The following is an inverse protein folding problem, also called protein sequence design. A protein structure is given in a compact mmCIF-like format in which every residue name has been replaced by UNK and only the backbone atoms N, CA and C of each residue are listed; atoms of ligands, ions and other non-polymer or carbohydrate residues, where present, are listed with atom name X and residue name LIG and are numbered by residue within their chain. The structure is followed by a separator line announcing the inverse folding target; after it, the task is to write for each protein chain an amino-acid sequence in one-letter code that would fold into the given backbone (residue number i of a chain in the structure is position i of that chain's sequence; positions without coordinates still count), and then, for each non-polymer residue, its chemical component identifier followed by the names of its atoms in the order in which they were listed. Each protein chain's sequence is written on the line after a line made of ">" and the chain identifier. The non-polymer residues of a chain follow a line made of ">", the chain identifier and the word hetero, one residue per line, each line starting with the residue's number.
data_IF_889740311808
#
_entry.id   IF_889740311808
#
_cell.length_a   1.000
_cell.length_b   1.000
_cell.length_c   1.000
_cell.angle_alpha   90.00
_cell.angle_beta   90.00
_cell.angle_gamma   90.00
#
_symmetry.space_group_name_H-M   'P 1'
#
loop_
_entity.id
_entity.type
_entity.pdbx_description
1 polymer ?
#
# COMPACT_ATOMS: atom_id res chain seq x y z
N UNK A 1 -27.50 -14.63 11.89
CA UNK A 1 -26.61 -14.79 10.67
C UNK A 1 -25.33 -14.14 10.96
N UNK A 2 -24.39 -15.11 10.66
CA UNK A 2 -23.25 -14.96 10.86
C UNK A 2 -22.82 -14.04 9.45
N UNK A 3 -22.01 -12.76 10.24
CA UNK A 3 -21.76 -11.75 9.28
C UNK A 3 -20.66 -11.95 8.55
N UNK A 4 -19.96 -12.63 7.31
CA UNK A 4 -19.29 -12.85 6.75
C UNK A 4 -18.35 -11.62 6.25
N UNK A 5 -18.52 -10.48 6.32
CA UNK A 5 -17.94 -9.36 5.62
C UNK A 5 -17.15 -8.85 6.83
N UNK A 6 -17.97 -9.06 8.07
CA UNK A 6 -17.35 -7.65 8.85
C UNK A 6 -16.79 -6.40 8.96
N UNK A 7 -17.71 -6.12 7.90
CA UNK A 7 -17.70 -4.64 7.96
C UNK A 7 -18.75 -3.67 8.39
N UNK A 8 -17.83 -2.78 9.13
CA UNK A 8 -18.59 -1.47 10.36
C UNK A 8 -19.87 -1.25 9.08
N UNK A 9 -21.11 -0.77 9.55
CA UNK A 9 -22.15 -0.21 8.65
C UNK A 9 -23.17 -0.44 7.46
N UNK A 10 -22.31 -1.81 6.93
CA UNK A 10 -22.82 -2.69 5.84
C UNK A 10 -23.53 -3.86 6.43
N UNK A 11 -24.70 -4.59 5.28
CA UNK A 11 -24.79 -5.99 5.56
C UNK A 11 -25.07 -7.05 3.92
N UNK A 12 -24.49 -8.06 4.26
CA UNK A 12 -24.55 -8.39 3.19
C UNK A 12 -25.93 -9.01 2.95
N UNK A 13 -26.03 -8.56 1.13
CA UNK A 13 -27.51 -9.05 1.11
C UNK A 13 -27.90 -10.26 0.14
N UNK A 14 -26.56 -10.42 -1.06
CA UNK A 14 -26.77 -11.49 -2.31
C UNK A 14 -25.44 -11.72 -2.21
N UNK A 15 -24.60 -12.65 -2.50
CA UNK A 15 -23.42 -12.94 -3.07
C UNK A 15 -23.30 -14.10 -4.51
N UNK A 16 -22.60 -14.09 -5.02
CA UNK A 16 -22.60 -14.56 -6.25
C UNK A 16 -21.33 -14.60 -7.02
N UNK A 17 -20.82 -15.72 -8.02
CA UNK A 17 -19.76 -15.55 -8.53
C UNK A 17 -20.00 -15.16 -10.00
N UNK A 18 -18.73 -13.68 -10.38
CA UNK A 18 -18.45 -12.79 -11.38
C UNK A 18 -17.15 -13.32 -12.37
N UNK A 19 -17.15 -14.45 -13.22
CA UNK A 19 -16.13 -14.72 -14.33
C UNK A 19 -15.06 -15.09 -13.18
N UNK A 20 -14.20 -13.76 -12.39
CA UNK A 20 -13.37 -14.04 -12.01
C UNK A 20 -12.71 -13.64 -10.27
N UNK A 21 -14.36 -13.08 -9.83
CA UNK A 21 -14.09 -12.94 -8.36
C UNK A 21 -15.55 -13.11 -7.97
N UNK A 22 -15.51 -13.20 -6.53
CA UNK A 22 -16.70 -13.29 -5.69
C UNK A 22 -17.55 -11.66 -5.66
N UNK A 23 -18.36 -11.71 -6.19
CA UNK A 23 -19.26 -10.63 -5.76
C UNK A 23 -20.34 -10.28 -4.53
N UNK A 24 -19.80 -9.37 -3.36
CA UNK A 24 -20.64 -9.75 -2.76
C UNK A 24 -21.74 -8.13 -2.48
N UNK A 25 -22.89 -8.40 -3.05
CA UNK A 25 -23.47 -7.04 -2.61
C UNK A 25 -24.10 -6.81 -1.03
N UNK A 26 -24.03 -5.63 -1.05
CA UNK A 26 -23.88 -5.01 0.62
C UNK A 26 -24.71 -3.79 0.38
N UNK A 27 -25.99 -3.84 1.51
CA UNK A 27 -26.76 -2.63 1.88
C UNK A 27 -26.21 -2.14 3.33
N UNK A 28 -25.99 -0.58 3.44
CA UNK A 28 -26.29 -0.45 5.02
C UNK A 28 -27.34 -0.36 5.39
N UNK A 29 -26.80 -0.66 7.08
CA UNK A 29 -27.80 -1.64 8.09
C UNK A 29 -28.54 -0.54 8.67
N UNK A 30 -27.83 0.82 8.77
CA UNK A 30 -28.47 2.27 8.91
C UNK A 30 -27.90 3.27 7.99
N UNK A 31 -29.41 3.33 8.09
CA UNK A 31 -28.99 5.15 7.11
C UNK A 31 -30.14 6.35 7.57
N UNK A 32 -28.86 6.97 8.17
CA UNK A 32 -29.55 8.24 9.10
C UNK A 32 -29.47 9.03 7.86
N UNK A 33 -30.79 9.77 7.99
CA UNK A 33 -30.71 11.12 6.64
C UNK A 33 -29.92 12.78 7.28
N UNK A 34 -28.92 12.69 6.32
CA UNK A 34 -28.33 13.73 6.58
C UNK A 34 -28.75 15.19 6.36
N UNK A 35 -28.01 16.16 7.41
CA UNK A 35 -28.33 17.61 7.33
C UNK A 35 -27.14 17.93 6.03
N UNK A 36 -28.67 18.98 5.49
CA UNK A 36 -27.03 19.75 4.37
C UNK A 36 -26.19 20.36 5.15
N UNK A 37 -24.88 20.15 4.72
CA UNK A 37 -24.01 21.28 5.57
C UNK A 37 -23.70 22.77 4.67
N UNK A 38 -24.93 23.34 4.05
CA UNK A 38 -24.97 24.90 4.10
C UNK A 38 -26.34 25.35 4.05
N UNK A 39 -27.18 24.21 4.36
CA UNK A 39 -28.85 25.03 4.74
C UNK A 39 -29.16 24.32 6.09
N UNK A 40 -28.22 23.47 6.62
CA UNK A 40 -28.50 22.82 7.52
C UNK A 40 -30.24 22.16 8.17
N UNK A 41 -30.63 21.52 6.84
CA UNK A 41 -31.95 21.20 6.61
C UNK A 41 -31.78 19.62 6.27
N UNK A 42 -33.16 18.96 6.45
CA UNK A 42 -32.78 17.62 6.44
C UNK A 42 -33.20 17.14 4.90
N UNK A 43 -32.19 16.31 4.60
CA UNK A 43 -32.07 15.79 2.90
C UNK A 43 -33.22 15.30 2.45
N UNK A 44 -33.97 15.16 1.67
CA UNK A 44 -34.20 13.78 1.09
C UNK A 44 -34.07 12.67 0.11
N UNK A 45 -34.44 11.60 0.39
CA UNK A 45 -33.63 10.56 -0.69
C UNK A 45 -33.84 10.71 -2.07
N UNK A 46 -33.09 10.71 -3.09
CA UNK A 46 -33.48 11.09 -4.61
C UNK A 46 -32.78 9.85 -5.28
N UNK A 47 -32.52 8.87 -4.91
CA UNK A 47 -32.36 7.53 -5.40
C UNK A 47 -31.29 6.79 -4.70
N UNK A 48 -30.38 5.68 -5.32
CA UNK A 48 -29.60 4.77 -4.99
C UNK A 48 -28.63 4.24 -5.97
N UNK A 49 -27.05 4.89 -5.50
CA UNK A 49 -26.01 4.15 -5.96
C UNK A 49 -25.28 3.26 -5.93
N UNK A 50 -24.84 2.43 -7.21
CA UNK A 50 -23.79 1.18 -7.02
C UNK A 50 -22.84 1.37 -7.16
N UNK A 51 -22.06 1.24 -6.27
CA UNK A 51 -20.32 1.08 -5.99
C UNK A 51 -19.76 0.23 -6.00
N UNK A 52 -18.65 -0.47 -6.64
CA UNK A 52 -18.11 -1.50 -6.62
C UNK A 52 -16.42 -0.55 -6.06
N UNK A 53 -15.99 -1.80 -5.05
CA UNK A 53 -14.71 -1.60 -4.00
C UNK A 53 -14.17 -2.86 -4.21
N UNK A 54 -13.18 -3.23 -4.15
CA UNK A 54 -12.36 -4.03 -3.85
C UNK A 54 -12.01 -4.50 -2.76
N UNK A 55 -11.90 -5.97 -1.99
CA UNK A 55 -11.85 -6.11 -0.87
C UNK A 55 -11.00 -7.39 -0.89
N UNK A 56 -10.68 -7.70 0.82
CA UNK A 56 -9.64 -9.20 1.19
C UNK A 56 -10.60 -9.98 0.06
N UNK A 57 -9.63 -10.89 -0.22
CA UNK A 57 -9.78 -12.44 -1.06
C UNK A 57 -10.45 -13.12 0.10
N UNK A 58 -11.39 -13.67 -0.32
CA UNK A 58 -12.54 -15.08 -0.06
C UNK A 58 -12.28 -16.38 -0.69
N UNK A 59 -12.34 -16.99 0.23
CA UNK A 59 -11.62 -18.65 -0.78
C UNK A 59 -10.71 -18.39 -1.77
N UNK A 60 -9.55 -18.46 -1.37
CA UNK A 60 -8.89 -17.47 -2.83
C UNK A 60 -9.24 -16.99 -3.84
N UNK A 61 -10.40 -16.21 -3.81
CA UNK A 61 -10.68 -15.41 -5.08
C UNK A 61 -10.66 -14.07 -4.71
N UNK A 62 -10.78 -13.33 -5.78
CA UNK A 62 -10.87 -11.74 -5.53
C UNK A 62 -12.07 -11.54 -5.05
N UNK A 63 -12.49 -10.81 -4.15
CA UNK A 63 -13.58 -10.19 -3.63
C UNK A 63 -14.11 -8.99 -4.01
N UNK A 64 -15.05 -8.42 -4.90
CA UNK A 64 -15.79 -7.68 -5.39
C UNK A 64 -17.33 -7.16 -4.32
N UNK A 65 -16.82 -5.59 -3.63
CA UNK A 65 -18.06 -5.33 -3.01
C UNK A 65 -18.83 -4.72 -3.41
N UNK A 66 -19.86 -5.06 -3.90
CA UNK A 66 -21.16 -3.96 -4.72
C UNK A 66 -21.93 -3.11 -3.65
N UNK A 67 -21.90 -2.50 -3.08
CA UNK A 67 -22.68 -1.17 -2.04
C UNK A 67 -23.46 -0.20 -2.84
N UNK A 68 -24.69 -0.51 -2.20
CA UNK A 68 -25.80 -0.10 -2.63
C UNK A 68 -26.18 1.41 -1.77
N UNK A 69 -25.50 2.43 -1.76
CA UNK A 69 -25.96 3.29 -1.30
C UNK A 69 -26.92 4.73 -1.76
N UNK A 70 -27.51 4.97 -0.77
CA UNK A 70 -28.55 6.19 -1.30
C UNK A 70 -27.96 7.26 -1.33
N UNK A 71 -28.61 8.24 -2.04
CA UNK A 71 -28.37 9.53 -2.56
C UNK A 71 -29.23 10.49 -1.99
N UNK A 72 -28.33 11.79 -1.32
CA UNK A 72 -29.33 12.88 -0.64
C UNK A 72 -29.53 13.55 -1.11
N UNK A 73 -30.75 14.46 -1.63
CA UNK A 73 -30.61 15.98 -1.84
C UNK A 73 -31.08 16.56 -1.10
N UNK A 74 -30.28 18.18 -1.00
CA UNK A 74 -31.12 19.02 -0.39
C UNK A 74 -32.13 19.73 -1.09
N UNK A 75 -33.67 20.32 -0.45
CA UNK A 75 -34.41 20.63 -1.13
C UNK A 75 -34.27 22.10 -1.46
N UNK A 76 -33.45 22.98 -1.15
CA UNK A 76 -33.40 24.74 -0.84
C UNK A 76 -31.83 24.50 -1.71
N UNK A 77 -30.85 24.10 -0.96
CA UNK A 77 -29.24 24.40 -2.54
C UNK A 77 -29.39 23.76 -3.64
N UNK A 78 -30.13 22.48 -3.37
CA UNK A 78 -29.63 21.30 -4.51
C UNK A 78 -29.07 20.37 -4.27
N UNK A 79 -27.94 20.48 -3.37
CA UNK A 79 -26.63 19.65 -3.54
C UNK A 79 -26.68 17.87 -2.81
N UNK A 80 -26.24 17.24 -3.25
CA UNK A 80 -25.77 16.12 -3.16
C UNK A 80 -25.13 15.71 -2.22
N UNK A 81 -26.00 14.43 -1.22
CA UNK A 81 -24.80 14.20 -0.45
C UNK A 81 -24.97 12.30 -0.29
N UNK A 82 -24.31 11.62 0.13
CA UNK A 82 -24.10 9.90 0.12
C UNK A 82 -23.32 9.59 1.44
N UNK A 83 -23.95 8.60 1.82
CA UNK A 83 -23.39 8.22 3.42
C UNK A 83 -21.96 7.93 3.03
N UNK A 84 -21.22 7.94 3.95
CA UNK A 84 -19.45 7.78 4.04
C UNK A 84 -19.06 5.90 4.54
N UNK A 85 -18.03 5.30 4.00
CA UNK A 85 -17.93 4.00 4.39
C UNK A 85 -16.72 4.16 5.18
N UNK A 86 -16.80 4.08 6.49
CA UNK A 86 -15.65 4.31 7.38
C UNK A 86 -14.07 3.23 6.89
N UNK A 87 -14.60 2.45 6.35
CA UNK A 87 -13.65 0.83 6.13
C UNK A 87 -13.02 0.72 4.29
N UNK A 88 -13.33 1.85 4.21
CA UNK A 88 -12.91 2.25 2.54
C UNK A 88 -11.60 3.40 2.80
N UNK A 89 -10.55 2.80 2.21
CA UNK A 89 -9.17 3.49 1.34
C UNK A 89 -10.17 4.92 0.86
N UNK A 90 -9.19 6.05 1.33
CA UNK A 90 -9.69 7.43 0.85
C UNK A 90 -9.14 7.37 -0.91
N UNK A 91 -8.13 6.79 -0.81
CA UNK A 91 -7.29 7.22 -2.40
C UNK A 91 -8.03 6.24 -3.25
N UNK A 92 -8.13 5.01 -2.94
CA UNK A 92 -8.77 3.60 -3.56
C UNK A 92 -9.90 3.21 -4.16
N UNK A 93 -10.45 2.79 -4.85
CA UNK A 93 -11.80 1.88 -4.58
C UNK A 93 -11.57 0.66 -4.06
N UNK A 94 -11.08 0.38 -2.92
CA UNK A 94 -10.62 -0.84 -1.78
C UNK A 94 -10.83 -0.26 -0.46
N UNK A 95 -11.15 -1.24 0.23
CA UNK A 95 -11.17 -1.41 1.99
C UNK A 95 -10.04 -1.03 2.04
N UNK A 96 -9.66 -0.71 3.49
CA UNK A 96 -8.16 -0.61 4.08
C UNK A 96 -7.70 -1.80 4.40
N UNK A 97 -8.32 -2.55 4.68
CA UNK A 97 -8.08 -4.24 4.73
C UNK A 97 -7.09 -4.99 3.97
N UNK A 98 -7.63 -4.40 2.84
CA UNK A 98 -7.45 -4.77 1.67
C UNK A 98 -5.61 -3.66 1.35
N UNK A 99 -5.59 -2.96 1.19
CA UNK A 99 -4.62 -2.19 0.84
C UNK A 99 -3.70 -2.47 2.15
N UNK A 100 -3.81 -2.77 3.44
CA UNK A 100 -3.05 -3.02 4.45
C UNK A 100 -2.43 -4.80 3.97
N UNK A 101 -3.36 -5.93 3.31
CA UNK A 101 -3.00 -6.76 2.89
C UNK A 101 -1.86 -6.90 1.74
N UNK A 102 -1.98 -5.92 1.08
CA UNK A 102 -1.13 -5.57 -0.08
C UNK A 102 -0.22 -4.92 0.31
N UNK A 103 0.13 -3.83 0.92
CA UNK A 103 1.48 -3.78 2.08
C UNK A 103 2.26 -4.63 2.19
N UNK A 104 1.46 -5.31 3.37
CA UNK A 104 2.31 -6.58 4.03
C UNK A 104 3.05 -7.51 2.68
N UNK A 105 2.18 -8.13 1.99
CA UNK A 105 2.91 -8.70 0.82
C UNK A 105 3.98 -8.22 -0.28
N UNK A 106 3.67 -6.54 -0.57
CA UNK A 106 3.88 -5.85 -2.14
C UNK A 106 5.30 -6.14 -1.91
N UNK A 107 6.28 -6.29 -1.01
CA UNK A 107 8.09 -6.12 -1.06
C UNK A 107 8.58 -7.50 -1.16
N UNK A 108 7.24 -8.86 -1.45
CA UNK A 108 8.07 -10.29 -1.38
C UNK A 108 6.90 -10.91 -2.90
N UNK A 109 6.18 -10.27 -3.16
CA UNK A 109 5.55 -11.07 -3.97
C UNK A 109 5.69 -9.90 -5.06
N UNK A 110 5.48 -10.33 -6.50
CA UNK A 110 4.99 -9.66 -7.77
C UNK A 110 3.91 -9.23 -7.64
N UNK A 111 4.07 -7.82 -8.42
CA UNK A 111 2.71 -6.85 -8.49
C UNK A 111 1.67 -7.90 -8.86
N UNK A 112 2.09 -8.38 -10.41
CA UNK A 112 1.33 -9.23 -11.10
C UNK A 112 0.23 -10.01 -10.33
N UNK A 113 1.09 -10.88 -9.98
CA UNK A 113 0.60 -11.72 -8.96
C UNK A 113 -0.42 -11.72 -7.56
N UNK A 114 -0.04 -10.38 -7.04
CA UNK A 114 -0.77 -9.28 -6.07
C UNK A 114 -1.79 -8.89 -6.87
N UNK A 115 -2.11 -8.46 -7.68
CA UNK A 115 -3.71 -7.58 -8.69
C UNK A 115 -3.99 -9.30 -9.31
N UNK A 116 -3.82 -10.15 -9.49
CA UNK A 116 -4.42 -11.35 -9.94
C UNK A 116 -5.17 -12.31 -8.41
N UNK A 117 -4.22 -12.05 -7.51
CA UNK A 117 -5.27 -12.52 -6.13
C UNK A 117 -5.79 -11.52 -5.09
N UNK A 118 -5.89 -10.40 -5.87
CA UNK A 118 -6.93 -9.51 -5.17
C UNK A 118 -7.62 -8.73 -6.10
N UNK A 119 -7.29 -8.85 -7.24
CA UNK A 119 -8.41 -8.21 -7.94
C UNK A 119 -8.07 -7.17 -8.33
N UNK A 120 -7.44 -6.14 -7.39
CA UNK A 120 -7.06 -4.84 -7.89
C UNK A 120 -5.62 -4.95 -9.26
N UNK A 121 -6.35 -3.33 -9.57
CA UNK A 121 -5.33 -3.49 -10.94
C UNK A 121 -4.35 -3.29 -10.56
N UNK A 122 -3.05 -3.57 -11.14
CA UNK A 122 -1.25 -3.97 -11.48
C UNK A 122 -1.22 -2.42 -10.99
N UNK A 123 -1.25 -1.34 -11.68
CA UNK A 123 -0.94 -0.03 -11.45
C UNK A 123 -1.55 0.57 -9.81
N UNK A 124 -2.31 -0.24 -9.36
CA UNK A 124 -3.14 0.15 -8.11
C UNK A 124 -2.18 -0.55 -6.99
N UNK A 125 -1.58 -1.82 -7.17
CA UNK A 125 -0.95 -2.36 -6.33
C UNK A 125 0.35 -1.64 -6.27
N UNK A 126 1.16 -1.37 -7.10
CA UNK A 126 2.65 -0.32 -7.16
C UNK A 126 2.14 0.52 -6.91
N UNK A 127 1.02 1.65 -7.10
CA UNK A 127 0.75 2.59 -5.91
C UNK A 127 0.75 2.46 -4.71
N UNK A 128 0.04 1.93 -3.84
CA UNK A 128 0.10 1.05 -2.77
C UNK A 128 1.60 0.95 -2.59
N UNK A 129 2.29 -0.04 -3.08
CA UNK A 129 3.65 -0.15 -2.54
C UNK A 129 4.27 0.91 -2.53
N UNK A 130 4.64 1.90 -3.62
CA UNK A 130 4.75 3.37 -3.44
C UNK A 130 4.54 4.38 -2.15
N UNK A 131 3.33 4.21 -1.88
CA UNK A 131 2.80 4.92 -0.73
C UNK A 131 3.68 4.23 0.58
N UNK A 132 4.20 2.68 0.47
CA UNK A 132 4.89 1.79 1.83
C UNK A 132 6.06 2.44 1.78
N UNK A 133 6.83 2.29 0.83
CA UNK A 133 8.52 2.89 0.33
C UNK A 133 8.82 4.50 0.57
N UNK A 134 7.79 5.28 0.72
CA UNK A 134 8.36 6.53 0.77
C UNK A 134 8.19 6.66 2.22
N UNK A 135 6.96 6.00 2.83
CA UNK A 135 6.71 5.64 4.53
C UNK A 135 7.86 5.26 5.01
N UNK A 136 7.97 4.38 4.90
CA UNK A 136 9.38 3.41 5.43
C UNK A 136 10.48 4.07 5.19
N UNK A 137 10.64 5.05 3.91
CA UNK A 137 12.40 6.14 3.90
C UNK A 137 12.20 7.00 5.04
N UNK A 138 11.18 7.58 5.61
CA UNK A 138 10.72 8.59 6.37
C UNK A 138 10.79 7.81 7.85
N UNK A 139 10.81 7.13 8.14
CA UNK A 139 10.16 6.17 9.38
C UNK A 139 11.55 4.99 9.95
N UNK A 140 11.85 4.37 8.78
CA UNK A 140 13.12 3.85 8.82
C UNK A 140 14.50 4.11 9.20
N UNK A 141 15.50 3.86 9.73
CA UNK A 141 16.77 4.38 9.58
C UNK A 141 17.57 3.14 10.39
N UNK A 142 18.44 3.25 9.30
CA UNK A 142 19.81 1.80 9.55
C UNK A 142 20.53 2.24 10.70
N UNK A 143 21.15 1.69 11.41
CA UNK A 143 22.04 2.34 12.33
C UNK A 143 23.78 1.79 11.48
N UNK A 144 24.73 2.94 11.54
CA UNK A 144 25.53 2.51 10.73
C UNK A 144 26.64 1.55 10.95
N UNK A 145 27.26 0.48 10.08
CA UNK A 145 27.49 -1.07 10.57
C UNK A 145 29.23 -0.65 10.97
N UNK A 146 29.01 -1.08 12.72
CA UNK A 146 30.87 -1.59 13.21
C UNK A 146 31.55 -2.22 12.12
N UNK A 147 30.49 -3.37 11.18
CA UNK A 147 31.46 -4.20 10.88
C UNK A 147 30.55 -4.22 9.54
N UNK A 148 31.06 -3.22 8.41
CA UNK A 148 30.41 -3.07 7.36
C UNK A 148 31.31 -3.69 6.03
N UNK A 149 30.16 -4.73 5.52
CA UNK A 149 30.41 -5.42 4.11
C UNK A 149 29.84 -4.29 2.97
N UNK A 150 31.17 -4.28 1.85
CA UNK A 150 30.56 -3.89 0.64
C UNK A 150 31.07 -4.85 -0.73
N UNK A 151 29.65 -4.99 -0.69
CA UNK A 151 29.83 -6.15 -2.45
C UNK A 151 28.94 -5.69 -3.89
N UNK A 152 29.22 -6.25 -4.57
CA UNK A 152 28.29 -5.75 -5.76
C UNK A 152 27.49 -7.07 -6.37
N UNK A 153 25.86 -6.56 -6.40
CA UNK A 153 25.23 -7.18 -7.18
C UNK A 153 24.73 -7.18 -8.63
N UNK A 154 24.52 -8.40 -9.20
CA UNK A 154 24.11 -7.65 -10.64
C UNK A 154 22.68 -7.64 -10.73
N UNK A 155 21.87 -6.90 -10.81
CA UNK A 155 20.15 -6.55 -10.61
C UNK A 155 19.98 -6.01 -12.27
N UNK A 156 18.86 -6.46 -13.09
CA UNK A 156 18.41 -5.79 -13.98
C UNK A 156 18.76 -5.21 -15.02
N UNK A 157 20.42 -5.98 -15.44
CA UNK A 157 21.37 -5.66 -16.47
C UNK A 157 22.61 -5.03 -15.98
N UNK A 158 22.63 -4.44 -14.76
CA UNK A 158 23.63 -3.77 -14.23
C UNK A 158 24.37 -4.35 -12.54
N UNK A 159 25.85 -3.68 -12.58
CA UNK A 159 25.77 -3.94 -10.96
C UNK A 159 25.90 -2.46 -10.32
N UNK A 160 24.88 -3.18 -8.82
CA UNK A 160 24.98 -2.11 -7.85
C UNK A 160 25.34 -2.23 -6.94
N UNK A 161 26.16 -1.64 -6.49
CA UNK A 161 26.83 -1.57 -4.46
C UNK A 161 25.84 -2.14 -3.75
N UNK A 162 26.47 -2.92 -2.56
CA UNK A 162 25.39 -3.00 -1.78
C UNK A 162 26.35 -3.02 -0.37
N UNK A 163 25.62 -2.51 0.32
CA UNK A 163 26.33 -2.16 1.67
C UNK A 163 25.58 -2.82 2.28
N UNK A 164 26.44 -3.81 3.51
CA UNK A 164 25.79 -4.62 4.51
C UNK A 164 26.54 -4.24 6.25
N UNK A 165 25.05 -4.60 7.18
CA UNK A 165 25.94 -4.53 8.83
C UNK A 165 25.98 -6.12 8.57
N UNK A 166 27.73 -6.51 8.62
CA UNK A 166 27.93 -8.03 9.07
C UNK A 166 28.28 -8.33 9.95
N UNK A 167 27.89 -7.54 11.24
CA UNK A 167 27.49 -7.98 12.76
C UNK A 167 26.05 -8.17 12.93
N UNK A 168 25.27 -7.58 12.43
CA UNK A 168 23.51 -7.97 12.90
C UNK A 168 23.44 -8.81 10.90
N UNK A 169 23.92 -9.32 10.35
CA UNK A 169 23.27 -9.80 8.82
C UNK A 169 22.85 -9.32 8.21
N UNK A 170 22.29 -7.83 8.46
CA UNK A 170 21.40 -7.14 7.06
C UNK A 170 22.50 -5.95 6.39
N UNK A 171 21.34 -5.74 5.44
CA UNK A 171 21.55 -4.65 4.33
C UNK A 171 21.47 -3.05 5.11
N UNK A 172 22.35 -2.75 5.27
CA UNK A 172 22.47 -1.12 5.38
C UNK A 172 21.71 -0.50 4.36
N UNK A 173 22.24 -0.46 2.85
CA UNK A 173 22.02 0.11 1.79
C UNK A 173 21.97 -0.10 0.95
N UNK A 174 21.92 0.37 -0.38
CA UNK A 174 22.12 -0.22 -1.76
C UNK A 174 22.45 1.25 -2.74
N UNK A 175 23.53 1.50 -3.29
CA UNK A 175 23.69 2.04 -4.42
C UNK A 175 23.52 2.00 -6.03
N UNK A 176 22.84 3.14 -6.96
CA UNK A 176 22.60 2.79 -8.10
C UNK A 176 24.10 1.87 -8.84
N UNK A 177 25.48 2.94 -8.28
CA UNK A 177 26.20 2.43 -9.25
C UNK A 177 27.65 2.30 -8.24
N UNK A 178 28.07 0.96 -8.36
CA UNK A 178 29.52 0.66 -7.55
C UNK A 178 30.67 1.94 -7.76
N UNK A 179 31.02 2.80 -8.73
CA UNK A 179 32.13 3.35 -9.14
C UNK A 179 32.22 4.35 -8.09
N UNK A 180 33.50 4.66 -8.22
CA UNK A 180 34.25 5.61 -7.04
C UNK A 180 33.65 7.26 -6.96
N UNK A 181 32.79 7.59 -8.07
CA UNK A 181 31.87 8.53 -8.29
C UNK A 181 31.12 8.97 -6.87
N UNK A 182 30.50 7.28 -7.07
CA UNK A 182 29.09 7.55 -6.41
C UNK A 182 29.58 6.74 -4.72
N UNK A 183 30.69 6.37 -4.64
CA UNK A 183 30.83 5.75 -3.18
C UNK A 183 31.38 6.67 -2.60
N UNK A 184 32.13 7.88 -2.81
CA UNK A 184 32.74 8.96 -2.40
C UNK A 184 32.03 10.14 -1.57
N UNK A 185 31.04 10.75 -2.06
CA UNK A 185 30.09 11.25 -2.24
C UNK A 185 29.12 10.82 -0.03
N UNK A 186 28.34 9.08 -1.28
CA UNK A 186 28.04 8.13 0.04
C UNK A 186 28.71 8.14 1.49
N UNK A 187 30.22 7.87 1.70
CA UNK A 187 31.09 7.58 2.38
C UNK A 187 31.31 9.02 3.01
N UNK A 188 31.48 10.12 2.60
CA UNK A 188 31.42 11.53 2.96
C UNK A 188 30.53 11.74 3.71
N UNK A 189 29.13 11.65 3.44
CA UNK A 189 27.93 12.02 3.82
C UNK A 189 27.38 10.87 5.06
N UNK A 190 28.13 9.85 5.08
CA UNK A 190 28.06 8.61 5.91
C UNK A 190 27.68 9.23 7.55
N UNK A 191 26.55 9.03 8.12
CA UNK A 191 26.27 9.35 9.60
C UNK A 191 26.70 8.79 10.59
N UNK A 192 27.77 8.96 11.30
CA UNK A 192 28.38 8.45 12.53
C UNK A 192 29.80 7.59 12.12
N UNK A 193 30.40 7.57 10.80
CA UNK A 193 31.34 7.10 10.24
C UNK A 193 32.08 6.85 10.83
N UNK A 194 33.06 6.84 12.29
CA UNK A 194 33.55 6.46 13.80
C UNK A 194 33.03 5.71 13.94
N UNK A 195 32.06 4.85 13.98
CA UNK A 195 31.68 3.89 14.26
C UNK A 195 32.27 2.67 13.57
N UNK A 196 32.46 3.25 12.24
CA UNK A 196 32.68 1.94 11.31
C UNK A 196 34.25 1.24 11.99
N UNK A 197 34.93 -0.11 12.51
CA UNK A 197 35.74 -0.40 13.07
C UNK A 197 36.67 -1.11 11.67
N UNK A 198 35.30 -1.80 11.04
CA UNK A 198 35.86 -2.93 10.07
C UNK A 198 35.47 -2.72 8.62
N UNK A 199 36.29 -2.63 7.54
CA UNK A 199 35.19 -2.62 6.62
C UNK A 199 36.06 -3.98 5.73
N UNK A 200 34.87 -4.88 5.12
CA UNK A 200 35.24 -6.25 4.36
C UNK A 200 34.76 -5.60 2.92
N UNK A 201 35.54 -5.86 2.12
CA UNK A 201 35.08 -5.82 0.50
C UNK A 201 35.97 -6.66 -0.43
N UNK A 202 34.90 -7.07 -1.43
CA UNK A 202 35.56 -7.73 -2.45
C UNK A 202 37.23 -7.35 -2.46
N UNK A 203 38.14 -8.00 -3.78
CA UNK A 203 39.44 -7.28 -4.08
C UNK A 203 39.29 -6.02 -5.39
N UNK A 204 38.32 -5.57 -5.37
CA UNK A 204 37.71 -4.94 -6.72
C UNK A 204 38.23 -3.47 -6.10
N UNK A 205 39.57 -2.86 -6.81
CA UNK A 205 40.15 -1.81 -7.09
C UNK A 205 39.52 -0.60 -6.50
N UNK A 206 38.11 -0.08 -7.10
CA UNK A 206 37.53 0.79 -7.11
C UNK A 206 37.21 1.14 -5.15
N UNK A 207 36.70 0.05 -4.57
CA UNK A 207 36.41 -0.01 -3.38
C UNK A 207 37.27 0.51 -2.33
N UNK A 208 38.84 0.43 -2.78
CA UNK A 208 39.83 0.27 -1.99
C UNK A 208 40.28 1.95 -2.09
N UNK A 209 39.70 3.03 -2.78
CA UNK A 209 40.26 4.36 -2.92
C UNK A 209 38.60 5.36 -2.70
N UNK A 210 38.02 4.51 -1.86
CA UNK A 210 36.46 5.42 -2.16
C UNK A 210 36.90 5.99 -0.54
#
# INVERSE_FOLDING_TARGET
>A
MLDLLNLPGIKPVDMRHESKCLVIVAEPVTVEVPLCGNCNTPMHKHGTRKNKFMDTPLYMEPVCLQVQRPRFRCESCRKMSMPELSFLDDKRQATKRLVDVIRQQCLGTTFHALAEQTGVAVNTVKNIAHDLIEELSQTVRYETPAIMGIDEVNLAGGYRCVITNLATNNVFDMLEHRTQEHLKPFFKDLPNADKVEWVCTDMWRPFKGS
#
